data_IF_967123695103
#
_entry.id   IF_967123695103
#
_cell.length_a   1.000
_cell.length_b   1.000
_cell.length_c   1.000
_cell.angle_alpha   90.00
_cell.angle_beta   90.00
_cell.angle_gamma   90.00
#
_symmetry.space_group_name_H-M   'P 1'
#
loop_
_entity.id
_entity.type
_entity.pdbx_description
1 polymer ?
#
# COMPACT_ATOMS: atom_id res chain seq x y z
N UNK A 1 22.32 -17.73 -12.31
CA UNK A 1 23.24 -18.67 -12.24
C UNK A 1 23.15 -20.50 -11.81
N UNK A 2 22.34 -20.66 -10.42
CA UNK A 2 21.82 -21.49 -10.00
C UNK A 2 21.32 -22.82 -10.77
N UNK A 3 20.47 -22.35 -11.28
CA UNK A 3 19.21 -23.14 -12.48
C UNK A 3 21.00 -24.17 -13.60
N UNK A 4 21.18 -23.21 -14.40
CA UNK A 4 22.57 -23.72 -15.26
C UNK A 4 23.44 -24.80 -14.28
N UNK A 5 24.13 -24.14 -13.12
CA UNK A 5 24.25 -25.20 -12.83
C UNK A 5 24.52 -26.35 -12.36
N UNK A 6 22.62 -26.34 -11.77
CA UNK A 6 22.28 -27.82 -11.57
C UNK A 6 22.07 -28.68 -12.86
N UNK A 7 21.66 -27.62 -13.71
CA UNK A 7 21.77 -28.70 -15.06
C UNK A 7 22.92 -29.30 -15.69
N UNK A 8 24.32 -28.48 -15.86
CA UNK A 8 25.51 -28.94 -15.82
C UNK A 8 25.67 -29.95 -15.47
N UNK A 9 25.39 -30.06 -13.95
CA UNK A 9 25.47 -31.92 -12.94
C UNK A 9 24.65 -32.47 -13.12
N UNK A 10 23.65 -32.37 -13.29
CA UNK A 10 22.62 -33.27 -14.36
C UNK A 10 23.22 -34.55 -15.36
N UNK A 11 23.26 -32.94 -16.67
CA UNK A 11 24.31 -33.59 -17.82
C UNK A 11 25.89 -34.45 -17.89
N UNK A 12 26.15 -34.11 -16.65
CA UNK A 12 27.73 -34.65 -16.09
C UNK A 12 27.13 -35.82 -15.44
N UNK A 13 26.30 -36.60 -15.33
CA UNK A 13 25.81 -37.61 -14.69
C UNK A 13 26.33 -37.37 -12.98
N UNK A 14 25.66 -36.07 -12.31
CA UNK A 14 25.22 -36.11 -10.89
C UNK A 14 24.39 -36.59 -10.63
N UNK A 15 23.96 -36.55 -9.27
CA UNK A 15 22.47 -37.23 -8.66
C UNK A 15 21.72 -36.29 -9.14
N UNK A 16 20.86 -36.98 -9.73
CA UNK A 16 19.36 -36.44 -10.59
C UNK A 16 18.15 -36.51 -9.86
N UNK A 17 18.41 -37.03 -8.30
CA UNK A 17 17.38 -36.40 -7.56
C UNK A 17 17.20 -35.13 -6.56
N UNK A 18 18.80 -34.95 -6.66
CA UNK A 18 19.40 -33.41 -6.05
C UNK A 18 19.15 -32.56 -6.99
N UNK A 19 19.71 -32.70 -8.45
CA UNK A 19 19.93 -32.10 -9.27
C UNK A 19 18.77 -31.14 -9.88
N UNK A 20 17.35 -32.30 -9.96
CA UNK A 20 15.75 -32.00 -10.48
C UNK A 20 15.33 -31.05 -9.74
N UNK A 21 15.83 -31.52 -7.87
CA UNK A 21 15.11 -30.35 -7.06
C UNK A 21 15.44 -29.21 -6.93
N UNK A 22 17.07 -28.94 -7.47
CA UNK A 22 17.58 -27.22 -7.30
C UNK A 22 17.10 -26.81 -8.69
N UNK A 23 17.30 -27.57 -9.63
CA UNK A 23 16.53 -26.81 -10.76
C UNK A 23 15.08 -26.24 -10.74
N UNK A 24 14.62 -27.51 -9.91
CA UNK A 24 13.04 -26.97 -9.57
C UNK A 24 12.71 -25.25 -8.33
N UNK A 25 13.81 -25.45 -7.33
CA UNK A 25 13.88 -24.42 -6.63
C UNK A 25 14.25 -23.09 -7.24
N UNK A 26 15.35 -23.32 -8.24
CA UNK A 26 15.92 -22.41 -8.62
C UNK A 26 14.86 -21.33 -9.83
N UNK A 27 14.37 -22.57 -10.20
CA UNK A 27 13.15 -21.99 -11.42
C UNK A 27 12.09 -21.08 -10.78
N UNK A 28 11.69 -21.48 -8.98
CA UNK A 28 10.65 -21.14 -8.19
C UNK A 28 11.48 -19.92 -7.83
N UNK A 29 12.53 -19.67 -7.19
CA UNK A 29 13.32 -17.98 -6.65
C UNK A 29 13.04 -17.49 -8.33
N UNK A 30 13.06 -17.66 -9.25
CA UNK A 30 13.03 -16.85 -10.62
C UNK A 30 11.66 -16.71 -11.18
N UNK A 31 10.89 -17.08 -10.06
CA UNK A 31 9.39 -16.85 -10.45
C UNK A 31 8.97 -17.63 -11.85
N UNK A 32 9.84 -18.53 -12.20
CA UNK A 32 9.12 -19.14 -13.20
C UNK A 32 7.90 -20.44 -13.15
N UNK A 33 6.95 -20.53 -12.66
CA UNK A 33 6.56 -20.83 -11.90
C UNK A 33 5.84 -22.52 -12.26
N UNK A 34 5.61 -22.33 -13.65
CA UNK A 34 5.03 -23.47 -14.40
C UNK A 34 5.99 -24.73 -14.75
N UNK A 35 7.72 -23.86 -14.92
CA UNK A 35 8.74 -24.60 -14.74
C UNK A 35 9.11 -25.56 -14.27
N UNK A 36 8.55 -24.52 -12.28
CA UNK A 36 9.32 -25.56 -11.09
C UNK A 36 8.41 -26.24 -10.95
N UNK A 37 7.29 -26.23 -11.25
CA UNK A 37 6.13 -26.99 -11.16
C UNK A 37 6.65 -28.43 -11.82
N UNK A 38 6.42 -28.18 -13.40
CA UNK A 38 7.33 -28.92 -13.98
C UNK A 38 8.86 -30.15 -13.51
N UNK A 39 8.95 -29.42 -12.86
CA UNK A 39 10.08 -30.02 -12.19
C UNK A 39 10.06 -30.76 -10.96
N UNK A 40 9.30 -30.46 -10.03
CA UNK A 40 9.08 -30.84 -8.88
C UNK A 40 7.46 -32.09 -9.23
N UNK A 41 7.23 -32.07 -10.40
CA UNK A 41 6.68 -33.60 -11.33
C UNK A 41 7.52 -34.05 -12.01
N UNK A 42 8.49 -34.13 -12.41
CA UNK A 42 9.59 -35.21 -12.58
C UNK A 42 10.30 -35.43 -11.38
N UNK A 43 10.63 -35.29 -10.69
CA UNK A 43 10.99 -35.68 -9.54
C UNK A 43 10.16 -36.95 -8.82
N UNK A 44 8.90 -36.57 -8.19
CA UNK A 44 7.74 -37.19 -7.59
C UNK A 44 7.68 -38.44 -8.53
N UNK A 45 7.65 -38.59 -9.98
CA UNK A 45 7.24 -39.15 -10.51
C UNK A 45 8.75 -40.32 -10.69
N UNK A 46 9.80 -39.85 -10.56
CA UNK A 46 11.13 -40.87 -10.25
C UNK A 46 11.42 -41.47 -9.18
N UNK A 47 11.24 -40.53 -8.27
CA UNK A 47 11.43 -40.24 -6.53
C UNK A 47 9.70 -40.01 -5.58
N UNK A 48 9.11 -40.96 -5.22
CA UNK A 48 7.75 -40.70 -4.91
C UNK A 48 8.02 -40.43 -3.48
N UNK A 49 8.82 -41.21 -3.06
CA UNK A 49 9.27 -40.48 -1.26
C UNK A 49 10.13 -39.48 -0.82
N UNK A 50 10.57 -38.34 -2.33
CA UNK A 50 11.28 -37.54 -1.97
C UNK A 50 10.77 -36.05 -1.17
N UNK A 51 11.25 -35.87 0.27
CA UNK A 51 10.51 -35.41 1.44
C UNK A 51 10.44 -34.11 0.96
N UNK A 52 10.84 -33.55 0.07
CA UNK A 52 9.75 -32.04 0.15
C UNK A 52 9.21 -31.53 -1.43
N UNK A 53 9.25 -32.07 -2.05
CA UNK A 53 9.07 -32.41 -3.72
C UNK A 53 7.58 -32.30 -3.73
N UNK A 54 6.93 -32.67 -2.91
CA UNK A 54 4.91 -32.54 -2.90
C UNK A 54 4.64 -31.51 -2.74
N UNK A 55 5.27 -30.67 -1.35
CA UNK A 55 5.21 -29.56 -0.54
C UNK A 55 5.57 -28.00 -2.46
N UNK A 56 6.85 -28.39 -2.59
CA UNK A 56 7.01 -27.06 -3.66
C UNK A 56 6.23 -27.77 -5.00
N UNK A 57 6.00 -28.53 -5.26
CA UNK A 57 4.83 -28.26 -5.97
C UNK A 57 3.65 -27.93 -5.90
N UNK A 58 3.19 -27.98 -4.68
CA UNK A 58 1.79 -27.00 -4.47
C UNK A 58 2.04 -25.70 -4.40
N UNK A 59 3.18 -25.40 -4.04
CA UNK A 59 3.40 -23.88 -3.70
C UNK A 59 3.83 -23.17 -5.33
N UNK A 60 4.22 -24.00 -6.22
CA UNK A 60 4.67 -23.74 -7.42
C UNK A 60 3.40 -23.51 -8.29
N UNK A 61 2.62 -24.61 -8.07
CA UNK A 61 0.78 -24.39 -8.51
C UNK A 61 -0.03 -23.36 -8.27
N UNK A 62 0.42 -23.49 -6.85
CA UNK A 62 -0.45 -22.43 -6.23
C UNK A 62 -0.03 -20.57 -6.96
N UNK A 63 1.23 -20.72 -6.83
CA UNK A 63 2.10 -19.48 -7.79
C UNK A 63 1.49 -19.40 -8.91
N UNK A 64 1.72 -20.25 -9.76
CA UNK A 64 1.06 -20.47 -11.41
C UNK A 64 -0.57 -20.19 -11.13
N UNK A 65 -1.09 -20.41 -10.42
CA UNK A 65 -2.67 -20.07 -10.30
C UNK A 65 -2.66 -18.68 -10.00
N UNK A 66 -1.76 -18.34 -8.97
CA UNK A 66 -2.38 -16.33 -8.33
C UNK A 66 -2.06 -15.88 -9.99
N UNK A 67 -0.81 -16.10 -10.80
CA UNK A 67 -0.45 -15.49 -11.85
C UNK A 67 -1.34 -15.51 -13.00
N UNK A 68 -1.94 -16.00 -13.31
CA UNK A 68 -2.84 -16.10 -14.20
C UNK A 68 -4.52 -15.74 -13.72
N UNK A 69 -4.50 -16.08 -12.86
CA UNK A 69 -6.11 -15.79 -12.68
C UNK A 69 -6.35 -14.63 -11.84
N UNK A 70 -5.61 -14.42 -10.85
CA UNK A 70 -5.38 -13.03 -9.98
C UNK A 70 -6.12 -13.34 -8.66
N UNK A 71 -6.52 -14.72 -8.43
CA UNK A 71 -6.68 -15.14 -7.51
C UNK A 71 -6.15 -15.36 -6.77
N UNK A 72 -6.24 -14.79 -5.07
CA UNK A 72 -5.15 -14.18 -4.10
C UNK A 72 -5.87 -15.18 -2.48
N UNK A 73 -5.20 -15.24 -1.84
CA UNK A 73 -5.47 -15.53 -0.35
C UNK A 73 -5.22 -14.24 0.23
N UNK A 74 -5.70 -13.36 0.01
CA UNK A 74 -5.87 -11.60 0.72
C UNK A 74 -5.72 -11.95 2.41
N UNK A 75 -6.40 -12.91 2.90
CA UNK A 75 -6.72 -13.18 4.60
C UNK A 75 -5.33 -13.81 4.62
N UNK A 76 -4.49 -14.63 4.38
CA UNK A 76 -3.49 -15.50 4.61
C UNK A 76 -2.18 -14.00 4.24
N UNK A 77 -2.17 -13.36 3.34
CA UNK A 77 -1.26 -12.09 3.12
C UNK A 77 -1.32 -11.08 4.28
N UNK A 78 -2.78 -10.95 4.73
CA UNK A 78 -3.10 -9.71 5.74
C UNK A 78 -2.36 -10.24 7.04
N UNK A 79 -2.39 -12.11 7.87
CA UNK A 79 -2.24 -12.21 9.01
C UNK A 79 -0.72 -12.53 8.31
N UNK A 80 -0.26 -12.41 7.66
CA UNK A 80 1.59 -13.00 7.51
C UNK A 80 2.00 -11.31 7.58
N UNK A 81 1.32 -10.40 6.94
CA UNK A 81 2.05 -8.87 6.86
C UNK A 81 2.17 -8.08 8.43
N UNK A 82 0.87 -8.86 9.18
CA UNK A 82 0.93 -8.57 10.59
C UNK A 82 2.06 -8.56 11.65
N UNK A 83 2.89 -10.00 11.30
CA UNK A 83 4.38 -10.74 11.91
C UNK A 83 5.39 -9.69 11.91
N UNK A 84 6.34 -9.96 12.50
CA UNK A 84 7.36 -9.17 13.22
C UNK A 84 8.43 -9.39 11.84
N UNK A 85 8.71 -10.42 10.81
CA UNK A 85 9.23 -10.26 9.42
C UNK A 85 8.75 -10.65 8.62
N UNK A 86 7.53 -10.10 8.05
CA UNK A 86 6.76 -11.24 6.69
C UNK A 86 7.17 -11.75 5.91
N UNK A 87 7.15 -12.33 5.66
CA UNK A 87 7.50 -13.67 4.26
C UNK A 87 6.35 -14.25 3.71
N UNK A 88 5.73 -12.84 2.31
CA UNK A 88 4.49 -13.37 2.34
C UNK A 88 4.82 -13.64 0.46
N UNK A 89 4.87 -14.86 0.21
CA UNK A 89 4.99 -15.97 -0.45
C UNK A 89 3.60 -16.19 -1.46
N UNK A 90 3.73 -15.33 -2.44
CA UNK A 90 2.81 -14.68 -3.78
C UNK A 90 3.40 -14.40 -4.98
N UNK A 91 2.58 -15.10 -5.97
CA UNK A 91 2.82 -14.22 -7.09
C UNK A 91 2.67 -13.24 -7.85
N UNK A 92 3.10 -12.23 -9.01
CA UNK A 92 2.98 -11.18 -9.38
C UNK A 92 1.77 -11.26 -9.97
N UNK A 93 0.58 -10.77 -10.68
CA UNK A 93 -0.54 -10.17 -11.28
C UNK A 93 -0.48 -9.39 -12.15
N UNK A 94 -0.53 -9.36 -13.70
CA UNK A 94 -1.20 -8.33 -14.26
C UNK A 94 -2.38 -8.39 -14.73
N UNK A 95 -3.79 -7.84 -14.31
CA UNK A 95 -5.17 -7.57 -14.92
C UNK A 95 -5.56 -7.30 -16.12
N UNK A 96 -6.16 -6.69 -15.97
CA UNK A 96 -6.96 -5.78 -17.41
C UNK A 96 -6.22 -4.30 -17.39
N UNK A 97 -4.93 -5.06 -17.73
CA UNK A 97 -3.90 -3.25 -18.02
C UNK A 97 -3.05 -3.48 -18.89
N UNK A 98 -2.56 -2.83 -19.63
CA UNK A 98 -1.77 -2.54 -20.56
C UNK A 98 -0.57 -1.54 -20.45
N UNK A 99 0.49 -1.56 -20.95
CA UNK A 99 1.87 -0.32 -20.56
C UNK A 99 1.64 0.13 -21.87
N UNK A 100 1.83 1.54 -22.14
CA UNK A 100 1.42 2.38 -23.14
C UNK A 100 2.55 3.68 -22.92
N UNK A 101 3.21 3.84 -24.20
CA UNK A 101 3.65 5.38 -24.53
C UNK A 101 2.15 6.57 -24.26
N UNK A 102 2.17 7.72 -23.53
CA UNK A 102 1.33 8.25 -22.97
C UNK A 102 2.02 9.41 -23.76
N UNK A 103 1.60 10.05 -25.01
CA UNK A 103 1.96 11.33 -25.75
C UNK A 103 2.43 12.26 -24.30
N UNK A 104 3.33 13.08 -23.95
CA UNK A 104 3.72 13.73 -23.26
C UNK A 104 3.97 13.22 -21.90
N UNK A 105 3.89 12.04 -21.70
CA UNK A 105 3.66 11.36 -20.22
C UNK A 105 4.95 10.15 -19.77
N UNK A 106 5.22 9.99 -21.07
CA UNK A 106 5.82 8.82 -21.55
C UNK A 106 5.27 7.35 -21.47
N UNK A 107 5.55 6.74 -20.41
CA UNK A 107 5.18 5.25 -20.02
C UNK A 107 3.98 5.57 -19.12
N UNK A 108 2.88 4.64 -19.47
CA UNK A 108 2.04 5.18 -18.33
C UNK A 108 1.16 3.53 -18.65
N UNK A 109 0.05 3.23 -17.44
CA UNK A 109 -0.78 2.60 -17.58
C UNK A 109 -2.34 2.50 -18.12
N UNK A 110 -2.54 1.78 -19.24
CA UNK A 110 -3.82 2.01 -19.64
C UNK A 110 -4.92 0.79 -19.15
N UNK A 111 -5.74 0.68 -19.51
CA UNK A 111 -7.10 -0.41 -19.41
C UNK A 111 -7.21 -0.78 -20.69
N UNK A 112 -7.00 -2.06 -20.86
CA UNK A 112 -7.50 -3.04 -21.86
C UNK A 112 -8.64 -2.95 -22.09
N UNK A 113 -9.55 -3.05 -21.44
CA UNK A 113 -11.19 -3.46 -21.60
C UNK A 113 -11.91 -2.34 -20.43
N UNK A 114 -12.84 -2.33 -20.77
CA UNK A 114 -14.19 -1.88 -19.46
C UNK A 114 -13.68 -2.23 -18.26
N UNK A 115 -13.28 -1.31 -17.06
CA UNK A 115 -13.40 -1.88 -16.33
C UNK A 115 -13.73 -1.57 -15.11
N UNK A 116 -14.50 -2.56 -14.25
CA UNK A 116 -15.48 -1.95 -13.09
C UNK A 116 -14.50 -1.59 -11.30
N UNK A 117 -15.53 -0.75 -11.20
CA UNK A 117 -14.52 -0.47 -9.67
C UNK A 117 -14.40 -1.57 -8.83
N UNK A 118 -13.77 -2.30 -8.07
CA UNK A 118 -13.21 -3.15 -7.21
C UNK A 118 -12.25 -4.23 -8.32
N UNK A 119 -11.99 -4.02 -9.50
CA UNK A 119 -11.66 -5.00 -10.05
C UNK A 119 -9.89 -4.79 -9.43
N UNK A 120 -9.02 -6.04 -9.70
CA UNK A 120 -8.10 -6.17 -9.05
C UNK A 120 -7.21 -6.23 -10.71
N UNK A 121 -6.39 -5.04 -10.49
CA UNK A 121 -5.48 -4.48 -11.59
C UNK A 121 -4.02 -5.31 -11.55
N UNK A 122 -3.25 -5.15 -10.60
CA UNK A 122 -2.09 -5.49 -10.11
C UNK A 122 -1.57 -5.94 -8.58
N UNK A 123 -0.98 -6.81 -8.74
CA UNK A 123 -0.09 -7.76 -7.84
C UNK A 123 1.18 -7.68 -8.08
N UNK A 124 2.16 -6.87 -7.25
CA UNK A 124 3.82 -6.99 -7.38
C UNK A 124 4.02 -7.54 -6.03
N UNK A 125 5.24 -8.25 -5.92
CA UNK A 125 5.75 -8.42 -5.00
C UNK A 125 7.02 -7.56 -5.25
N UNK A 126 7.37 -7.16 -3.78
CA UNK A 126 9.02 -6.16 -4.27
C UNK A 126 10.44 -7.17 -4.56
N UNK A 127 11.04 -6.43 -5.40
CA UNK A 127 11.88 -7.07 -5.72
C UNK A 127 13.02 -7.51 -4.33
N UNK A 128 13.08 -6.48 -3.66
CA UNK A 128 14.05 -7.46 -2.32
C UNK A 128 12.97 -6.63 -0.99
N UNK A 129 13.02 -7.36 0.21
CA UNK A 129 12.22 -6.77 1.57
C UNK A 129 13.73 -7.39 2.31
N UNK A 130 13.67 -6.32 3.43
CA UNK A 130 14.07 -6.79 4.72
C UNK A 130 13.62 -6.02 5.55
N UNK A 131 13.88 -6.82 6.73
CA UNK A 131 12.70 -6.23 8.42
C UNK A 131 14.13 -5.52 9.70
N UNK A 132 13.97 -5.07 10.31
CA UNK A 132 14.71 -4.61 11.44
C UNK A 132 15.50 -5.84 12.26
N UNK A 133 14.41 -7.06 12.27
CA UNK A 133 15.33 -8.22 12.95
C UNK A 133 16.16 -8.82 12.20
N UNK A 134 16.78 -8.68 10.67
CA UNK A 134 17.68 -8.81 9.70
C UNK A 134 18.73 -8.43 10.26
N UNK A 135 18.79 -7.35 10.68
CA UNK A 135 20.10 -6.79 11.42
C UNK A 135 19.88 -6.87 12.89
N UNK A 136 20.78 -7.64 13.50
CA UNK A 136 21.15 -8.21 14.95
C UNK A 136 22.22 -6.52 15.29
N UNK A 137 22.47 -5.57 14.59
CA UNK A 137 23.33 -4.67 15.24
C UNK A 137 22.45 -2.91 15.37
N UNK A 138 23.00 -2.44 16.13
CA UNK A 138 22.55 -0.93 15.30
C UNK A 138 23.40 -0.69 14.64
N UNK A 139 22.92 0.25 13.55
CA UNK A 139 23.31 0.74 12.19
C UNK A 139 22.88 2.34 11.86
N UNK A 140 23.25 3.30 11.85
CA UNK A 140 23.01 4.55 11.38
C UNK A 140 23.41 5.00 10.18
N UNK A 141 22.30 4.88 9.50
CA UNK A 141 22.73 6.11 7.91
C UNK A 141 22.35 6.93 8.10
N UNK A 142 22.72 8.24 7.21
CA UNK A 142 22.31 9.64 6.70
C UNK A 142 21.91 9.46 5.59
N UNK A 143 20.99 10.07 5.14
CA UNK A 143 20.82 10.17 3.57
C UNK A 143 21.10 11.68 3.54
N UNK A 144 22.34 12.12 3.15
CA UNK A 144 22.68 13.38 3.26
C UNK A 144 22.02 14.41 2.14
N UNK A 145 21.11 13.84 1.47
CA UNK A 145 19.96 14.14 0.17
C UNK A 145 18.91 14.87 0.58
N UNK A 146 18.29 14.19 1.53
CA UNK A 146 17.56 14.21 2.46
C UNK A 146 17.48 15.17 3.99
N UNK A 147 18.54 15.08 4.22
CA UNK A 147 18.85 15.73 5.33
C UNK A 147 18.26 14.58 6.37
N UNK A 148 18.18 13.30 6.48
CA UNK A 148 17.58 11.99 7.23
C UNK A 148 17.91 11.03 7.72
N UNK A 149 17.58 10.52 9.24
CA UNK A 149 18.25 9.14 9.01
C UNK A 149 17.41 8.17 8.30
N UNK A 150 18.55 6.95 8.18
CA UNK A 150 17.85 5.74 7.45
C UNK A 150 18.02 4.71 8.37
N UNK A 151 17.26 3.81 8.44
CA UNK A 151 16.57 2.28 9.09
C UNK A 151 17.86 1.67 8.57
N UNK A 152 18.69 0.78 9.49
CA UNK A 152 19.44 -0.80 9.43
C UNK A 152 18.53 -1.67 7.82
N UNK A 153 16.86 -1.57 8.08
CA UNK A 153 16.53 -2.48 7.19
C UNK A 153 16.58 -1.85 5.43
N UNK A 154 16.57 0.01 5.28
CA UNK A 154 16.10 0.62 4.40
C UNK A 154 18.09 0.45 3.32
N UNK A 155 18.88 0.16 4.55
CA UNK A 155 20.31 -0.44 4.20
C UNK A 155 20.03 -1.22 3.33
N UNK A 156 19.89 -2.71 4.40
CA UNK A 156 20.01 -4.09 3.91
C UNK A 156 19.22 -4.31 2.67
N UNK A 157 17.85 -3.82 2.55
CA UNK A 157 17.17 -3.89 0.86
C UNK A 157 18.50 -3.75 -0.16
N UNK A 158 18.44 -2.72 -0.36
CA UNK A 158 20.07 -2.20 -1.20
C UNK A 158 20.76 -3.02 -1.32
N UNK A 159 21.58 -3.58 0.14
CA UNK A 159 22.40 -4.91 -0.57
C UNK A 159 21.53 -6.33 -0.62
N UNK A 160 20.95 -6.32 -0.38
CA UNK A 160 20.05 -7.41 -0.78
C UNK A 160 19.53 -7.42 -2.46
N UNK A 161 19.31 -6.34 -2.60
CA UNK A 161 18.78 -5.92 -4.13
C UNK A 161 19.88 -6.23 -5.24
N UNK A 162 21.27 -5.69 -4.68
CA UNK A 162 22.13 -5.92 -5.34
C UNK A 162 22.94 -7.44 -5.33
N UNK A 163 22.88 -7.97 -4.50
CA UNK A 163 23.05 -9.48 -4.07
C UNK A 163 22.46 -10.33 -5.30
N UNK A 164 20.69 -10.29 -5.01
CA UNK A 164 19.94 -10.68 -6.24
C UNK A 164 20.31 -10.72 -7.21
N UNK A 165 20.84 -9.38 -8.19
CA UNK A 165 21.27 -8.88 -9.66
C UNK A 165 22.48 -9.68 -9.41
N UNK A 166 23.59 -9.68 -8.91
CA UNK A 166 24.82 -10.50 -8.87
C UNK A 166 24.48 -11.93 -9.23
N UNK A 167 23.47 -12.77 -7.94
CA UNK A 167 23.36 -14.26 -8.51
C UNK A 167 22.66 -14.53 -9.41
N UNK A 168 21.73 -13.53 -9.61
CA UNK A 168 20.46 -13.76 -10.91
C UNK A 168 20.56 -12.34 -11.72
N UNK A 169 21.72 -12.50 -12.55
CA UNK A 169 22.01 -11.27 -13.68
C UNK A 169 20.66 -10.50 -14.91
N UNK A 170 20.19 -11.74 -15.14
CA UNK A 170 18.64 -12.13 -16.07
C UNK A 170 17.81 -11.07 -15.18
N UNK A 171 17.57 -11.23 -14.01
CA UNK A 171 16.95 -10.06 -12.92
C UNK A 171 17.01 -9.02 -13.07
N UNK A 172 18.31 -8.32 -13.77
CA UNK A 172 18.33 -7.01 -13.92
C UNK A 172 17.75 -6.10 -14.05
N UNK A 173 17.07 -6.64 -15.29
CA UNK A 173 15.88 -6.06 -16.24
C UNK A 173 15.12 -5.59 -15.16
N UNK A 174 14.79 -6.21 -14.32
CA UNK A 174 13.32 -5.68 -13.51
C UNK A 174 13.47 -4.54 -12.84
N UNK A 175 15.03 -3.96 -12.60
CA UNK A 175 15.35 -3.05 -11.68
C UNK A 175 15.29 -1.74 -13.05
N UNK A 176 16.75 -2.18 -13.66
CA UNK A 176 16.78 -1.32 -15.26
C UNK A 176 15.42 -0.79 -15.54
N UNK A 177 14.71 -1.66 -16.05
CA UNK A 177 13.50 -1.00 -16.36
C UNK A 177 12.49 -0.43 -15.70
N UNK A 178 12.96 -0.14 -14.86
CA UNK A 178 12.39 1.02 -13.43
C UNK A 178 12.33 2.20 -14.27
N UNK A 179 10.84 2.43 -14.34
CA UNK A 179 10.27 4.10 -15.29
C UNK A 179 10.38 4.86 -13.60
N UNK A 180 10.89 6.28 -13.96
CA UNK A 180 10.71 7.18 -12.81
C UNK A 180 10.07 8.27 -13.44
N UNK A 181 9.50 8.00 -14.35
CA UNK A 181 8.49 9.69 -15.41
C UNK A 181 9.64 10.28 -15.72
N UNK A 182 8.91 10.97 -16.87
CA UNK A 182 10.06 12.17 -17.82
C UNK A 182 9.20 14.02 -16.95
N UNK A 183 10.44 14.07 -16.78
CA UNK A 183 10.23 15.22 -16.77
C UNK A 183 9.81 16.12 -17.60
N UNK A 184 8.06 16.15 -17.64
CA UNK A 184 7.39 17.60 -18.25
C UNK A 184 6.80 18.56 -17.76
N UNK A 185 7.05 19.58 -18.05
CA UNK A 185 6.22 21.02 -17.54
C UNK A 185 5.27 21.04 -18.24
N UNK A 186 4.11 21.08 -17.26
CA UNK A 186 2.73 21.46 -17.52
C UNK A 186 1.91 20.44 -17.83
N UNK A 187 1.47 19.52 -16.64
CA UNK A 187 0.43 18.53 -17.35
C UNK A 187 -0.44 18.05 -16.25
N UNK A 188 -1.91 18.06 -16.65
CA UNK A 188 -2.93 18.16 -15.75
C UNK A 188 -2.94 16.25 -14.96
N UNK A 189 -2.83 16.32 -14.29
CA UNK A 189 -2.85 15.41 -13.34
C UNK A 189 -4.67 14.85 -12.95
N UNK A 190 -4.98 13.83 -13.68
CA UNK A 190 -6.57 13.66 -13.35
C UNK A 190 -6.21 13.02 -11.79
N UNK A 191 -7.66 13.06 -11.18
CA UNK A 191 -8.22 11.97 -10.12
C UNK A 191 -7.42 10.40 -9.79
N UNK A 192 -7.41 9.97 -8.93
CA UNK A 192 -6.39 8.76 -8.62
C UNK A 192 -8.02 7.79 -9.43
N UNK A 193 -7.72 6.85 -10.68
CA UNK A 193 -8.54 5.96 -10.59
C UNK A 193 -8.37 4.62 -10.24
N UNK A 194 -6.98 4.36 -9.60
CA UNK A 194 -6.48 3.06 -8.70
C UNK A 194 -6.20 3.24 -7.17
N UNK A 195 -6.58 2.53 -6.27
CA UNK A 195 -5.58 2.52 -4.83
C UNK A 195 -5.35 1.79 -4.95
N UNK A 196 -4.27 1.50 -4.07
CA UNK A 196 -2.74 0.32 -3.71
C UNK A 196 -3.39 0.27 -2.16
N UNK A 197 -2.90 -1.36 -1.92
CA UNK A 197 -3.01 -2.00 -0.71
C UNK A 197 -1.61 -2.43 -0.55
N UNK A 198 -0.56 -2.50 0.63
CA UNK A 198 0.64 -2.96 0.99
C UNK A 198 0.39 -3.92 2.45
N UNK A 199 0.55 -5.24 1.69
CA UNK A 199 0.32 -6.31 2.51
C UNK A 199 2.02 -6.90 2.87
N UNK A 200 2.88 -6.59 4.10
CA UNK A 200 4.40 -6.88 3.77
C UNK A 200 5.16 -6.00 2.87
N UNK A 201 5.41 -6.73 1.94
CA UNK A 201 6.35 -6.73 0.61
C UNK A 201 5.34 -7.14 -0.57
N UNK A 202 4.05 -6.92 -0.73
CA UNK A 202 3.42 -7.04 -1.57
C UNK A 202 2.53 -5.89 -1.84
N UNK A 203 2.28 -5.50 -3.07
CA UNK A 203 1.66 -3.86 -3.30
C UNK A 203 0.63 -4.48 -4.60
N UNK A 204 -0.67 -4.56 -3.96
CA UNK A 204 -1.78 -4.90 -4.28
C UNK A 204 -2.78 -3.89 -4.89
N UNK A 205 -3.28 -3.64 -6.13
CA UNK A 205 -3.61 -2.72 -6.79
C UNK A 205 -5.09 -2.77 -7.28
N UNK A 206 -6.17 -2.19 -7.07
CA UNK A 206 -7.72 -2.48 -7.69
C UNK A 206 -7.95 -1.01 -7.95
N UNK A 207 -9.26 -0.97 -9.09
CA UNK A 207 -9.68 0.24 -9.55
C UNK A 207 -10.32 0.74 -8.64
N UNK A 208 -10.75 2.44 -8.02
CA UNK A 208 -11.01 2.84 -7.40
C UNK A 208 -12.20 3.48 -8.15
N UNK A 209 -12.32 3.53 -9.27
CA UNK A 209 -13.71 3.97 -9.92
C UNK A 209 -13.93 3.00 -11.08
N UNK A 210 -14.98 2.93 -12.04
CA UNK A 210 -15.26 2.55 -13.32
C UNK A 210 -14.87 3.29 -14.25
N UNK A 211 -14.11 2.89 -15.08
CA UNK A 211 -12.75 2.81 -15.74
C UNK A 211 -13.15 2.55 -17.60
N UNK A 212 -12.97 3.13 -18.60
CA UNK A 212 -13.37 2.74 -19.99
C UNK A 212 -11.81 2.32 -20.46
N UNK A 213 -12.43 1.27 -21.51
CA UNK A 213 -10.75 0.57 -22.37
C UNK A 213 -10.43 1.70 -23.21
N UNK A 214 -8.95 1.71 -22.80
CA UNK A 214 -7.81 2.98 -23.62
C UNK A 214 -7.46 3.78 -22.32
N UNK A 215 -8.29 4.43 -21.45
CA UNK A 215 -8.37 5.16 -20.23
C UNK A 215 -6.92 4.59 -19.20
N UNK A 216 -6.15 6.46 -19.26
CA UNK A 216 -5.20 5.68 -18.47
C UNK A 216 -5.51 5.62 -16.76
N UNK A 217 -4.60 4.99 -16.37
CA UNK A 217 -5.03 4.33 -14.75
C UNK A 217 -3.89 5.52 -13.78
N UNK A 218 -4.77 5.91 -13.39
CA UNK A 218 -3.68 6.89 -12.04
C UNK A 218 -3.76 6.43 -10.81
N UNK A 219 -2.60 6.66 -10.16
CA UNK A 219 -2.41 6.37 -8.64
C UNK A 219 -1.52 7.40 -7.80
N UNK A 220 -2.30 7.37 -6.80
CA UNK A 220 -2.11 8.86 -6.04
C UNK A 220 -0.44 8.73 -5.38
N UNK A 221 0.00 9.32 -5.66
CA UNK A 221 1.65 9.21 -5.40
C UNK A 221 1.68 9.35 -3.92
N UNK A 222 0.52 10.30 -3.06
CA UNK A 222 0.54 10.93 -1.82
C UNK A 222 -0.95 10.85 -1.47
N UNK A 223 -0.77 10.36 0.01
CA UNK A 223 -2.60 10.08 0.14
C UNK A 223 -3.05 11.76 0.27
N UNK A 224 -4.04 11.78 -0.14
CA UNK A 224 -4.70 12.78 -0.22
C UNK A 224 -4.93 14.18 1.00
N UNK A 225 -5.17 13.09 2.05
CA UNK A 225 -5.55 13.79 3.77
C UNK A 225 -3.89 14.71 3.69
N UNK A 226 -2.73 14.30 3.30
CA UNK A 226 -1.03 14.95 3.81
C UNK A 226 -1.36 16.52 3.07
N UNK A 227 -1.06 16.95 4.33
CA UNK A 227 -0.97 18.53 3.95
C UNK A 227 0.32 18.83 3.57
N UNK A 228 0.92 18.35 3.27
CA UNK A 228 2.23 18.53 2.59
C UNK A 228 2.46 18.29 1.13
N UNK A 229 1.62 17.99 0.59
CA UNK A 229 1.41 17.31 -0.67
C UNK A 229 2.46 17.78 -1.42
N UNK A 230 2.00 19.35 -1.90
CA UNK A 230 3.22 20.37 -2.60
C UNK A 230 4.58 19.93 -2.43
N UNK A 231 5.02 19.97 -1.34
CA UNK A 231 6.42 19.76 -0.85
C UNK A 231 6.69 18.32 -1.10
N UNK A 232 5.77 17.29 -1.00
CA UNK A 232 6.19 16.31 -1.52
C UNK A 232 6.11 15.62 -2.79
N UNK A 233 5.70 16.62 -3.27
CA UNK A 233 5.60 16.27 -5.23
C UNK A 233 6.75 17.19 -5.80
N UNK A 234 7.56 18.32 -5.09
CA UNK A 234 8.92 18.80 -5.20
C UNK A 234 9.90 17.73 -6.08
N UNK A 235 10.21 17.10 -5.15
CA UNK A 235 11.23 15.88 -5.83
C UNK A 235 10.60 15.72 -7.10
N UNK A 236 9.67 15.54 -7.72
CA UNK A 236 9.03 14.72 -8.47
C UNK A 236 9.59 16.20 -9.92
N UNK A 237 9.52 16.84 -9.92
CA UNK A 237 10.27 18.07 -10.64
C UNK A 237 8.99 18.24 -11.93
N UNK A 238 7.58 17.84 -11.18
CA UNK A 238 6.39 18.66 -12.02
C UNK A 238 5.47 19.20 -11.45
N UNK A 239 4.68 20.44 -11.76
CA UNK A 239 3.68 21.10 -11.09
C UNK A 239 2.49 19.77 -10.90
N UNK A 240 1.76 19.84 -10.12
CA UNK A 240 0.21 19.17 -9.80
C UNK A 240 -0.83 20.10 -10.15
N UNK A 241 -1.65 20.08 -11.06
CA UNK A 241 -2.73 19.89 -11.24
C UNK A 241 -3.92 19.51 -11.16
N UNK A 242 -4.17 18.93 -10.39
CA UNK A 242 -5.30 18.08 -10.01
C UNK A 242 -6.10 19.16 -9.09
N UNK A 243 -7.50 18.49 -8.99
CA UNK A 243 -8.67 19.58 -8.42
C UNK A 243 -8.29 20.14 -6.82
N UNK A 244 -7.61 19.26 -6.14
CA UNK A 244 -6.86 19.51 -4.96
C UNK A 244 -5.86 20.74 -4.98
N UNK A 245 -4.84 20.75 -5.58
CA UNK A 245 -4.28 21.23 -5.78
C UNK A 245 -4.24 22.70 -6.35
N UNK A 246 -5.62 22.59 -7.52
CA UNK A 246 -5.95 24.13 -8.23
C UNK A 246 -6.87 24.85 -6.97
N UNK A 247 -7.31 23.99 -5.94
CA UNK A 247 -7.95 24.69 -4.73
C UNK A 247 -7.03 25.08 -3.59
N UNK A 248 -6.38 24.71 -3.45
CA UNK A 248 -5.39 25.32 -2.69
C UNK A 248 -4.47 26.27 -2.80
N UNK A 249 -4.01 26.20 -4.61
CA UNK A 249 -3.09 27.25 -5.07
C UNK A 249 -4.00 28.47 -5.34
N UNK A 250 -5.46 28.49 -5.19
CA UNK A 250 -6.27 29.59 -5.05
C UNK A 250 -6.73 30.54 -3.73
N UNK A 251 -5.74 30.29 -2.55
CA UNK A 251 -6.28 29.63 -1.27
C UNK A 251 -5.66 30.73 -0.62
N UNK A 252 -5.66 32.09 -0.30
CA UNK A 252 -4.56 33.09 0.33
C UNK A 252 -4.16 32.45 1.90
N UNK A 253 -5.28 31.63 2.14
CA UNK A 253 -5.11 31.01 3.73
C UNK A 253 -3.84 29.91 3.59
N UNK A 254 -3.28 29.62 3.13
CA UNK A 254 -3.08 28.14 2.66
C UNK A 254 -2.05 28.01 3.68
N UNK A 255 -0.89 29.26 3.57
CA UNK A 255 0.37 28.68 4.06
C UNK A 255 0.03 29.04 5.55
N UNK A 256 -0.82 30.06 6.30
CA UNK A 256 -1.03 30.36 7.46
C UNK A 256 -1.70 28.63 7.81
N UNK A 257 -2.67 27.77 7.30
CA UNK A 257 -2.69 26.85 7.99
C UNK A 257 -2.04 25.63 8.00
N UNK A 258 -1.05 25.24 7.26
CA UNK A 258 0.03 24.94 7.31
C UNK A 258 1.22 25.66 8.84
N UNK A 259 1.02 26.85 8.98
CA UNK A 259 2.04 27.24 10.19
C UNK A 259 0.72 26.46 11.20
N UNK A 260 -0.31 26.82 11.06
CA UNK A 260 -1.06 25.98 12.38
C UNK A 260 -1.14 24.69 12.53
N UNK A 261 -1.12 23.96 11.56
CA UNK A 261 -1.31 22.33 11.34
C UNK A 261 0.63 22.14 12.00
N UNK A 262 1.83 22.82 11.69
CA UNK A 262 3.08 22.83 12.11
C UNK A 262 3.19 22.55 13.27
N UNK A 263 1.80 24.06 14.25
CA UNK A 263 1.80 23.90 15.65
C UNK A 263 1.43 22.83 16.41
N UNK A 264 0.39 22.56 15.39
CA UNK A 264 -0.39 21.18 15.92
C UNK A 264 0.22 19.88 16.64
N UNK A 265 0.90 19.65 15.34
CA UNK A 265 1.57 18.28 15.44
C UNK A 265 2.76 18.00 15.90
N UNK A 266 3.29 19.64 16.12
CA UNK A 266 4.38 19.32 17.65
C UNK A 266 3.94 19.04 18.52
N UNK A 267 2.61 19.65 19.20
CA UNK A 267 2.13 19.09 20.43
C UNK A 267 1.79 17.00 20.55
N UNK A 268 1.71 16.69 19.50
CA UNK A 268 1.99 15.39 19.48
C UNK A 268 2.52 14.59 20.21
N UNK A 269 2.02 13.13 21.22
CA UNK A 269 2.57 12.83 22.08
C UNK A 269 2.13 11.72 21.50
N UNK A 270 2.48 10.33 21.88
CA UNK A 270 2.31 8.98 21.29
C UNK A 270 1.16 8.51 21.54
N UNK A 271 1.45 8.35 23.19
CA UNK A 271 -0.62 8.17 24.06
C UNK A 271 -0.41 8.58 25.19
N UNK A 272 -1.89 9.20 25.66
CA UNK A 272 -2.37 9.49 26.75
C UNK A 272 -1.79 10.63 26.53
N UNK A 273 -2.29 11.81 26.16
CA UNK A 273 -1.85 13.28 25.62
C UNK A 273 -2.78 13.77 26.75
N UNK A 274 -1.94 14.37 27.64
CA UNK A 274 -2.79 15.31 28.76
C UNK A 274 -2.92 16.11 28.86
N UNK A 275 -4.19 16.46 29.16
CA UNK A 275 -5.78 17.61 29.35
C UNK A 275 -5.23 19.12 28.43
N UNK A 276 -3.61 19.46 29.16
CA UNK A 276 -3.78 20.50 29.16
C UNK A 276 -3.22 20.77 27.66
N UNK A 277 -2.26 19.77 27.06
CA UNK A 277 -2.12 20.15 25.50
C UNK A 277 -3.22 19.58 24.73
N UNK A 278 -4.25 18.69 25.01
CA UNK A 278 -5.46 18.76 24.42
C UNK A 278 -6.28 20.22 24.66
N UNK A 279 -6.31 20.88 25.62
CA UNK A 279 -6.77 21.86 25.36
C UNK A 279 -6.02 23.00 24.52
N UNK A 280 -4.46 22.84 24.31
CA UNK A 280 -3.87 23.79 23.68
C UNK A 280 -4.05 23.29 21.35
N UNK A 281 -4.18 22.19 21.74
CA UNK A 281 -4.49 21.53 20.40
C UNK A 281 -6.04 21.94 20.22
N UNK A 282 -7.22 22.24 20.88
CA UNK A 282 -8.35 22.30 21.15
C UNK A 282 -8.25 23.46 20.19
N UNK A 283 -7.44 24.91 20.92
CA UNK A 283 -7.51 26.22 20.60
C UNK A 283 -7.05 26.13 19.65
N UNK A 284 -6.14 25.40 18.97
CA UNK A 284 -5.35 25.48 17.59
C UNK A 284 -6.23 24.94 16.42
N UNK A 285 -7.24 24.00 16.83
CA UNK A 285 -8.76 23.75 16.00
C UNK A 285 -9.45 24.34 15.69
N UNK A 286 -9.96 25.79 16.68
CA UNK A 286 -10.84 26.74 16.68
C UNK A 286 -9.94 27.48 15.82
N UNK A 287 -8.66 28.20 16.14
CA UNK A 287 -7.70 29.35 14.90
C UNK A 287 -8.27 28.41 13.35
N UNK A 288 -7.88 26.72 13.02
CA UNK A 288 -7.63 26.54 12.23
C UNK A 288 -9.25 26.73 11.43
N UNK A 289 -10.40 26.48 12.07
CA UNK A 289 -11.80 26.75 11.68
C UNK A 289 -11.76 28.23 11.46
N UNK A 290 -11.27 29.26 12.05
CA UNK A 290 -11.81 30.44 11.50
C UNK A 290 -10.99 31.11 10.23
N UNK A 291 -10.00 30.27 9.39
CA UNK A 291 -9.19 29.96 8.18
C UNK A 291 -9.93 29.68 6.97
N UNK A 292 -11.35 28.66 7.34
CA UNK A 292 -11.64 28.81 6.03
C UNK A 292 -13.63 29.37 5.93
N UNK A 293 -13.25 29.69 4.68
CA UNK A 293 -15.03 30.46 4.52
C UNK A 293 -15.42 29.19 3.96
N UNK A 294 -16.78 29.68 3.45
CA UNK A 294 -17.75 28.55 2.73
C UNK A 294 -17.40 28.70 1.32
N UNK A 295 -16.47 29.31 0.35
CA UNK A 295 -15.85 29.02 -0.72
C UNK A 295 -14.72 28.07 -0.81
N UNK A 296 -14.59 27.09 0.31
CA UNK A 296 -13.34 26.19 0.41
C UNK A 296 -14.09 25.39 0.17
N UNK A 297 -13.65 24.95 -1.23
CA UNK A 297 -14.46 23.28 -1.71
C UNK A 297 -13.75 22.44 -0.57
N UNK A 298 -11.99 22.11 -0.42
CA UNK A 298 -11.44 21.26 0.11
C UNK A 298 -10.98 21.73 2.12
N UNK A 299 -11.38 20.92 2.84
CA UNK A 299 -10.97 21.49 4.31
C UNK A 299 -10.02 20.33 4.72
N UNK A 300 -9.04 19.98 4.34
CA UNK A 300 -7.92 19.37 4.73
C UNK A 300 -7.35 19.00 5.78
N UNK A 301 -6.48 19.84 6.10
CA UNK A 301 -6.01 20.63 6.96
C UNK A 301 -7.04 20.35 8.15
N UNK A 302 -8.37 20.93 8.41
CA UNK A 302 -8.88 21.00 9.05
C UNK A 302 -9.51 19.13 9.02
N UNK A 303 -9.87 18.46 8.33
CA UNK A 303 -9.91 16.90 8.71
C UNK A 303 -8.77 16.18 9.51
N UNK A 304 -7.72 16.42 8.63
CA UNK A 304 -6.73 16.01 9.60
C UNK A 304 -6.23 16.08 10.79
N UNK A 305 -6.67 17.35 11.63
CA UNK A 305 -6.64 17.90 13.28
C UNK A 305 -7.62 17.27 13.56
N UNK A 306 -8.45 16.95 13.00
CA UNK A 306 -9.74 16.37 13.57
C UNK A 306 -10.26 15.05 13.89
N UNK A 307 -9.42 14.46 12.45
CA UNK A 307 -8.83 12.93 13.03
C UNK A 307 -7.56 12.40 13.91
N UNK A 308 -6.78 13.38 13.92
CA UNK A 308 -5.74 13.29 15.38
C UNK A 308 -6.49 13.65 16.28
N UNK A 309 -7.46 14.36 16.54
CA UNK A 309 -7.76 14.54 17.86
C UNK A 309 -8.85 14.12 18.70
N UNK A 310 -9.74 13.12 17.78
CA UNK A 310 -10.50 11.52 17.85
C UNK A 310 -9.66 10.71 18.13
N UNK A 311 -8.54 10.26 18.01
CA UNK A 311 -7.44 9.57 18.54
C UNK A 311 -7.40 10.26 20.10
N UNK A 312 -6.80 11.26 20.28
CA UNK A 312 -6.47 11.94 21.74
C UNK A 312 -7.86 11.21 22.23
N UNK A 313 -9.06 11.87 21.95
CA UNK A 313 -10.18 11.86 22.53
C UNK A 313 -10.82 10.27 22.69
N UNK A 314 -10.19 9.66 21.96
CA UNK A 314 -10.45 7.85 22.02
C UNK A 314 -9.38 7.28 23.06
N UNK A 315 -8.43 8.08 23.34
CA UNK A 315 -7.38 7.51 24.39
C UNK A 315 -7.58 7.94 25.64
N UNK A 316 -8.44 8.76 25.71
CA UNK A 316 -8.90 9.21 27.28
C UNK A 316 -10.25 8.99 27.83
N UNK A 317 -10.60 7.60 26.41
CA UNK A 317 -12.42 7.30 27.09
C UNK A 317 -13.60 8.55 26.53
N UNK A 318 -13.30 9.44 25.88
CA UNK A 318 -13.98 10.51 25.92
C UNK A 318 -14.84 10.57 24.24
N UNK A 319 -15.43 8.87 23.98
CA UNK A 319 -16.28 8.49 22.98
C UNK A 319 -16.79 9.89 22.58
N UNK A 320 -18.08 10.27 22.90
CA UNK A 320 -18.60 11.40 22.40
C UNK A 320 -17.73 12.06 22.12
N UNK A 321 -16.94 12.88 22.17
CA UNK A 321 -15.90 14.03 21.51
C UNK A 321 -15.09 13.14 20.50
N UNK A 322 -15.10 11.79 20.66
CA UNK A 322 -14.40 11.03 19.38
C UNK A 322 -15.50 11.52 18.15
N UNK A 323 -16.74 10.77 18.81
CA UNK A 323 -17.76 10.38 17.83
C UNK A 323 -17.85 11.74 16.91
N UNK A 324 -18.13 13.25 17.32
CA UNK A 324 -18.13 14.36 16.92
C UNK A 324 -17.08 14.73 15.86
N UNK A 325 -16.02 14.42 16.12
CA UNK A 325 -14.74 14.53 15.75
C UNK A 325 -14.72 14.22 13.92
N UNK A 326 -14.98 12.71 14.34
CA UNK A 326 -15.34 11.63 13.17
C UNK A 326 -16.27 12.13 12.28
N UNK A 327 -17.72 12.01 12.73
CA UNK A 327 -19.13 12.82 12.02
C UNK A 327 -18.59 14.18 11.33
N UNK A 328 -17.43 14.95 11.42
CA UNK A 328 -16.94 15.76 10.92
C UNK A 328 -16.26 15.55 10.13
N UNK A 329 -15.07 14.83 10.12
CA UNK A 329 -14.35 14.24 9.34
C UNK A 329 -14.85 13.80 7.85
N UNK A 330 -16.23 13.20 8.14
CA UNK A 330 -16.97 12.59 7.13
C UNK A 330 -18.06 13.74 6.39
N UNK A 331 -18.59 14.41 6.75
CA UNK A 331 -19.04 15.86 6.32
C UNK A 331 -17.94 16.64 5.54
N UNK A 332 -16.75 16.68 6.05
CA UNK A 332 -15.73 17.23 5.17
C UNK A 332 -15.33 16.96 3.75
N UNK A 333 -15.61 15.65 3.95
CA UNK A 333 -14.79 14.69 2.57
C UNK A 333 -15.59 13.82 2.10
N UNK A 334 -17.13 13.94 2.30
CA UNK A 334 -17.82 13.93 0.98
C UNK A 334 -17.33 13.73 -0.40
N UNK A 335 -17.91 13.60 -1.27
CA UNK A 335 -17.29 13.12 -2.86
C UNK A 335 -16.70 14.71 -3.37
N UNK A 336 -15.20 14.62 -3.67
CA UNK A 336 -14.63 13.41 -4.15
C UNK A 336 -14.08 12.58 -3.22
N UNK A 337 -13.66 12.78 -2.61
CA UNK A 337 -12.71 12.26 -0.65
C UNK A 337 -13.04 10.68 -0.28
N UNK A 338 -14.28 10.30 -0.90
CA UNK A 338 -14.91 9.29 -0.34
C UNK A 338 -14.48 8.43 0.00
N UNK A 339 -13.52 7.81 -0.61
CA UNK A 339 -12.57 6.55 -0.99
C UNK A 339 -11.72 6.81 -0.15
N UNK A 340 -11.00 7.63 0.81
CA UNK A 340 -10.01 7.96 1.76
C UNK A 340 -10.98 7.58 3.42
N UNK A 341 -12.33 7.50 3.04
CA UNK A 341 -13.19 7.48 4.82
C UNK A 341 -13.41 6.07 5.32
N UNK A 342 -12.67 5.19 4.42
CA UNK A 342 -12.54 3.61 5.35
C UNK A 342 -11.85 3.63 6.82
N UNK A 343 -10.97 3.92 6.99
CA UNK A 343 -10.41 3.93 8.67
C UNK A 343 -11.28 5.00 9.26
N UNK A 344 -12.04 6.24 8.70
CA UNK A 344 -12.35 7.10 9.60
C UNK A 344 -14.03 6.18 9.83
N UNK A 345 -14.25 5.70 9.16
CA UNK A 345 -15.98 5.12 9.21
C UNK A 345 -15.12 3.98 10.39
N UNK A 346 -15.05 3.24 10.13
CA UNK A 346 -14.46 1.66 11.32
C UNK A 346 -14.52 2.22 12.53
N UNK A 347 -13.32 3.79 12.83
CA UNK A 347 -13.24 4.45 14.01
C UNK A 347 -14.53 4.77 14.43
N UNK A 348 -15.33 5.19 14.04
CA UNK A 348 -16.71 6.04 14.17
C UNK A 348 -17.26 4.53 14.47
N UNK A 349 -17.54 3.52 13.99
CA UNK A 349 -17.75 2.47 13.86
C UNK A 349 -17.37 2.09 15.84
N UNK A 350 -16.65 1.92 15.91
CA UNK A 350 -16.02 1.80 17.37
C UNK A 350 -16.77 2.44 18.30
N UNK A 351 -16.28 3.90 18.00
CA UNK A 351 -16.66 4.50 18.91
C UNK A 351 -18.37 4.69 19.33
N UNK A 352 -19.08 4.71 18.10
CA UNK A 352 -20.08 4.35 18.19
C UNK A 352 -21.06 3.02 18.81
N UNK A 353 -20.27 2.09 19.17
CA UNK A 353 -20.73 0.52 19.68
C UNK A 353 -20.32 1.04 21.21
N UNK A 354 -18.62 1.43 21.50
CA UNK A 354 -18.72 1.93 22.66
C UNK A 354 -19.87 2.74 24.21
N UNK A 355 -20.26 3.68 22.34
CA UNK A 355 -21.50 4.31 23.35
C UNK A 355 -22.67 3.56 23.48
N UNK A 356 -23.06 2.76 23.10
CA UNK A 356 -24.07 1.56 22.86
C UNK A 356 -25.06 1.81 21.67
N UNK A 357 -24.66 2.72 20.56
CA UNK A 357 -25.08 3.06 19.10
C UNK A 357 -25.13 1.87 18.42
N UNK A 358 -25.38 0.61 18.49
CA UNK A 358 -25.17 -0.49 18.18
C UNK A 358 -25.65 -0.41 16.43
N UNK A 359 -26.86 0.11 16.27
CA UNK A 359 -26.95 0.14 14.52
C UNK A 359 -26.31 0.98 13.94
N UNK A 360 -26.14 2.37 14.35
CA UNK A 360 -25.14 3.23 14.01
C UNK A 360 -23.55 2.74 13.49
N UNK A 361 -23.33 1.98 14.78
CA UNK A 361 -22.30 1.14 14.30
C UNK A 361 -21.90 0.27 13.25
N UNK A 362 -23.26 -0.32 13.40
CA UNK A 362 -23.51 -1.51 12.05
C UNK A 362 -23.14 -0.90 10.56
N UNK A 363 -24.16 0.25 10.34
CA UNK A 363 -23.78 0.85 9.17
C UNK A 363 -22.99 1.45 8.48
N UNK A 364 -21.83 2.07 9.81
CA UNK A 364 -20.69 2.48 9.72
C UNK A 364 -19.48 1.53 8.78
N UNK A 365 -19.81 0.63 9.57
CA UNK A 365 -19.04 -0.69 9.27
C UNK A 365 -19.25 -1.19 7.96
N UNK A 366 -20.72 -1.10 7.67
CA UNK A 366 -21.03 -1.56 6.01
C UNK A 366 -20.52 -0.49 5.41
N UNK A 367 -20.68 0.98 5.00
CA UNK A 367 -20.33 2.01 4.33
C UNK A 367 -18.91 1.83 4.05
N UNK A 368 -18.16 1.49 5.59
CA UNK A 368 -16.61 1.21 5.37
C UNK A 368 -16.03 -0.13 4.45
N UNK A 369 -16.80 -0.94 4.49
CA UNK A 369 -16.75 -2.39 3.45
C UNK A 369 -16.94 -2.23 2.20
N UNK A 370 -18.23 -1.25 1.89
CA UNK A 370 -18.58 -0.84 0.74
C UNK A 370 -17.20 0.15 -0.03
N UNK A 371 -16.25 0.99 0.73
CA UNK A 371 -15.20 1.71 0.46
C UNK A 371 -13.96 1.22 0.30
N UNK A 372 -13.77 0.36 1.43
CA UNK A 372 -12.56 -0.27 1.53
C UNK A 372 -12.95 -1.77 0.53
N UNK A 373 -11.63 -1.47 -0.84
CA UNK A 373 -11.67 -2.35 -2.04
C UNK A 373 -11.30 -3.52 -0.92
N UNK A 374 -11.28 -4.21 -0.17
CA UNK A 374 -11.22 -5.06 0.48
C UNK A 374 -12.31 -6.43 -0.24
N UNK A 375 -11.04 -7.59 -0.85
CA UNK A 375 -11.74 -8.42 -1.23
C UNK A 375 -13.14 -9.24 -0.73
N UNK A 376 -12.84 -9.32 0.37
CA UNK A 376 -14.44 -10.11 0.76
C UNK A 376 -14.19 -9.31 2.74
N UNK A 377 -15.12 -10.16 3.45
CA UNK A 377 -15.69 -9.98 4.85
C UNK A 377 -14.53 -10.03 5.22
N UNK A 378 -14.09 -11.42 5.15
CA UNK A 378 -12.94 -11.93 5.95
C UNK A 378 -12.03 -11.15 5.65
N UNK A 379 -11.28 -10.91 4.80
CA UNK A 379 -9.77 -9.79 4.66
C UNK A 379 -10.56 -8.04 5.35
N UNK A 380 -12.01 -8.19 5.45
CA UNK A 380 -11.68 -6.63 6.08
C UNK A 380 -11.91 -6.83 7.92
N UNK A 381 -12.87 -7.83 8.32
CA UNK A 381 -12.28 -8.41 9.40
C UNK A 381 -10.99 -8.71 9.90
N UNK A 382 -10.05 -8.92 9.35
CA UNK A 382 -8.73 -8.79 9.42
C UNK A 382 -8.15 -7.39 9.55
N UNK A 383 -8.21 -6.47 8.71
CA UNK A 383 -7.75 -5.12 8.54
C UNK A 383 -8.57 -4.16 10.09
N UNK A 384 -9.47 -4.84 10.20
CA UNK A 384 -10.44 -4.23 11.40
C UNK A 384 -11.01 -4.86 12.09
N UNK A 385 -9.78 -5.69 13.18
CA UNK A 385 -10.16 -6.73 13.96
C UNK A 385 -11.52 -6.47 14.99
N UNK A 386 -11.45 -4.96 15.51
CA UNK A 386 -12.34 -4.65 16.37
C UNK A 386 -13.80 -3.93 15.47
N UNK A 387 -13.31 -3.32 14.71
CA UNK A 387 -14.97 -3.68 13.22
C UNK A 387 -15.68 -4.59 13.26
N UNK A 388 -14.72 -5.86 12.82
CA UNK A 388 -14.88 -7.23 12.65
C UNK A 388 -15.78 -7.87 13.82
N UNK A 389 -15.90 -7.56 15.22
CA UNK A 389 -16.76 -7.34 16.31
C UNK A 389 -18.11 -7.15 15.91
N UNK A 390 -18.36 -6.18 15.19
CA UNK A 390 -20.05 -5.61 14.59
C UNK A 390 -20.59 -5.69 13.89
N UNK A 391 -19.33 -6.90 12.61
CA UNK A 391 -20.22 -7.90 11.48
C UNK A 391 -20.69 -8.85 12.08
#
# INVERSE_FOLDING_TARGET
MAYENAKVALDKGGDREKALYRMGMAAYGMKEWQKAANHFVEILKEFPEHAFASEQLKRATARSCEERSGKFNFKMMHLESIKAAPEIDVSDYSGPIEIADIPGKGRGIIASKDIQKGTLLAVSKAFSSSHSKDFPGKLISINVIRNAEETAAQMLVIVRAMENILKNPQRAKEVYNLYSGHSTENEQVPDATAHKNIYGDVMVIHASTNIKKGDEIFLAYIHPLNPAREKCLSCWKFTCECCLCQAEEKDENCSKRTQIFNEFIRLSVNKNTPQNVITKREALLKRMRETYTNENKFKLHLAKMLTDLSSDYFDMGNTKKCIKCLEEVISLMEDPLEYVLDDVRVNLAICYYTNGQTSKAKEMIQKAFELSLCVDKDHFKLIYPDGAKLL
#
